data_IF_734022953529
#
_entry.id   IF_734022953529
#
_cell.length_a   1.000
_cell.length_b   1.000
_cell.length_c   1.000
_cell.angle_alpha   90.00
_cell.angle_beta   90.00
_cell.angle_gamma   90.00
#
_symmetry.space_group_name_H-M   'P 1'
#
loop_
_entity.id
_entity.type
_entity.pdbx_description
1 polymer ?
#
# COMPACT_ATOMS: atom_id res chain seq x y z
N UNK A 1 -15.19 20.20 -39.09
CA UNK A 1 -15.52 19.76 -40.14
C UNK A 1 -16.98 19.27 -40.57
N UNK A 2 -18.21 19.94 -40.16
CA UNK A 2 -19.52 20.30 -40.37
C UNK A 2 -19.19 21.43 -41.49
N UNK A 3 -18.48 22.81 -40.78
CA UNK A 3 -18.14 24.27 -41.64
C UNK A 3 -16.89 24.06 -42.75
N UNK A 4 -16.42 22.77 -43.07
CA UNK A 4 -15.39 22.40 -43.53
C UNK A 4 -14.27 23.54 -43.44
N UNK A 5 -14.32 23.78 -42.66
CA UNK A 5 -12.78 24.49 -42.20
C UNK A 5 -11.82 23.67 -42.20
N UNK A 6 -11.63 22.44 -41.36
CA UNK A 6 -11.21 20.56 -41.97
C UNK A 6 -11.97 20.28 -42.99
N UNK A 7 -11.02 19.94 -44.17
CA UNK A 7 -11.72 18.83 -45.29
C UNK A 7 -12.10 17.83 -44.88
N UNK A 8 -11.57 16.96 -44.05
CA UNK A 8 -12.10 15.48 -43.59
C UNK A 8 -11.48 15.09 -42.49
N UNK A 9 -11.61 14.33 -42.15
CA UNK A 9 -10.73 13.32 -40.84
C UNK A 9 -10.92 12.12 -40.85
N UNK A 10 -10.18 10.94 -40.29
CA UNK A 10 -10.15 10.01 -40.10
C UNK A 10 -10.07 8.97 -38.62
N UNK A 11 -10.21 8.37 -38.06
CA UNK A 11 -10.43 8.12 -36.81
C UNK A 11 -10.66 6.76 -36.56
N UNK A 12 -9.88 6.05 -35.61
CA UNK A 12 -9.89 4.87 -35.63
C UNK A 12 -10.21 4.51 -33.67
N UNK A 13 -9.62 5.88 -33.38
CA UNK A 13 -10.43 5.41 -31.60
C UNK A 13 -11.38 6.40 -30.82
N UNK A 14 -11.98 6.19 -30.19
CA UNK A 14 -12.61 6.90 -29.57
C UNK A 14 -12.96 7.16 -28.01
N UNK A 15 -13.66 8.47 -27.51
CA UNK A 15 -13.61 8.59 -26.13
C UNK A 15 -14.11 7.44 -25.21
N UNK A 16 -15.41 6.91 -25.93
CA UNK A 16 -16.11 5.67 -25.59
C UNK A 16 -16.40 4.91 -26.86
N UNK A 17 -15.57 3.59 -26.49
CA UNK A 17 -15.81 2.44 -27.26
C UNK A 17 -17.07 1.54 -26.66
N UNK A 18 -18.03 1.20 -27.76
CA UNK A 18 -18.47 0.95 -28.81
C UNK A 18 -18.83 2.50 -28.89
N UNK A 19 -18.47 3.24 -30.29
CA UNK A 19 -19.05 4.12 -30.74
C UNK A 19 -20.59 4.20 -30.51
N UNK A 20 -21.31 5.07 -30.07
CA UNK A 20 -23.27 5.24 -30.19
C UNK A 20 -23.69 5.00 -31.65
N UNK A 21 -24.59 4.71 -31.73
CA UNK A 21 -25.31 4.20 -32.88
C UNK A 21 -25.48 5.60 -33.31
N UNK A 22 -26.17 6.75 -33.11
CA UNK A 22 -26.54 7.96 -33.07
C UNK A 22 -25.50 8.88 -33.29
N UNK A 23 -23.88 8.62 -32.99
CA UNK A 23 -22.95 9.40 -32.48
C UNK A 23 -23.16 10.69 -33.60
N UNK A 24 -22.84 11.82 -33.77
CA UNK A 24 -22.60 12.76 -34.83
C UNK A 24 -21.71 12.52 -35.99
N UNK A 25 -20.37 12.00 -35.57
CA UNK A 25 -19.43 11.52 -36.54
C UNK A 25 -20.40 10.48 -37.75
N UNK A 26 -20.51 9.70 -37.18
CA UNK A 26 -21.48 8.59 -38.46
C UNK A 26 -22.05 9.46 -39.35
N UNK A 27 -22.96 10.74 -39.35
CA UNK A 27 -23.62 11.62 -39.96
C UNK A 27 -22.62 12.53 -40.88
N UNK A 28 -21.32 12.60 -41.21
CA UNK A 28 -20.93 12.86 -41.66
C UNK A 28 -19.73 12.21 -43.27
N UNK A 29 -19.72 12.76 -44.13
CA UNK A 29 -19.59 12.17 -45.27
C UNK A 29 -17.92 12.04 -45.29
N UNK A 30 -17.42 13.32 -44.76
CA UNK A 30 -15.90 13.74 -45.10
C UNK A 30 -15.18 12.94 -43.59
N UNK A 31 -15.84 12.16 -42.94
CA UNK A 31 -15.14 11.64 -41.86
C UNK A 31 -14.91 9.95 -42.30
N UNK A 32 -13.82 9.57 -42.34
CA UNK A 32 -13.91 8.15 -41.89
C UNK A 32 -13.24 7.37 -40.70
N UNK A 33 -14.47 6.70 -40.34
CA UNK A 33 -14.17 5.44 -38.84
C UNK A 33 -14.06 4.14 -39.01
N UNK A 34 -12.98 4.38 -37.72
CA UNK A 34 -12.40 2.79 -38.10
C UNK A 34 -12.93 2.17 -36.62
N UNK A 35 -13.13 1.13 -36.52
CA UNK A 35 -13.16 0.20 -35.27
C UNK A 35 -12.65 -0.32 -34.45
N UNK A 36 -11.19 0.95 -34.07
CA UNK A 36 -10.12 0.44 -33.51
C UNK A 36 -9.46 -0.70 -33.97
N UNK A 37 -9.07 -0.93 -35.58
CA UNK A 37 -9.12 -1.95 -36.12
C UNK A 37 -7.05 -1.81 -36.14
N UNK A 38 -6.34 -0.74 -35.37
CA UNK A 38 -5.01 -0.57 -35.68
C UNK A 38 -3.81 -1.75 -35.31
N UNK A 39 -4.29 -2.25 -35.09
CA UNK A 39 -3.88 -3.44 -34.55
C UNK A 39 -4.42 -4.78 -34.86
N UNK A 40 -5.36 -5.04 -35.30
CA UNK A 40 -6.55 -6.21 -35.64
C UNK A 40 -5.71 -6.83 -37.11
N UNK A 41 -4.31 -6.90 -37.07
CA UNK A 41 -3.80 -7.42 -38.45
C UNK A 41 -2.92 -8.87 -37.92
N UNK A 42 -2.82 -10.15 -38.71
CA UNK A 42 -2.31 -11.35 -38.25
C UNK A 42 -0.69 -11.12 -37.72
N UNK A 43 0.04 -10.10 -38.30
CA UNK A 43 0.86 -10.12 -38.10
C UNK A 43 1.60 -9.33 -36.75
N UNK A 44 0.20 -8.45 -36.51
CA UNK A 44 0.66 -7.65 -35.12
C UNK A 44 0.17 -9.03 -34.11
N UNK A 45 -1.03 -9.54 -34.55
CA UNK A 45 -1.69 -10.67 -32.83
C UNK A 45 0.08 -11.50 -33.00
N UNK A 46 0.26 -12.30 -34.22
CA UNK A 46 1.13 -13.08 -34.23
C UNK A 46 2.85 -12.76 -33.35
N UNK A 47 3.08 -11.64 -33.65
CA UNK A 47 4.07 -10.62 -32.61
C UNK A 47 4.01 -10.68 -31.22
N UNK A 48 2.74 -10.28 -31.04
CA UNK A 48 2.35 -10.28 -29.54
C UNK A 48 1.99 -11.31 -28.94
N UNK A 49 1.55 -12.41 -29.60
CA UNK A 49 1.25 -13.94 -29.06
C UNK A 49 3.31 -14.10 -29.12
N UNK A 50 4.14 -14.35 -29.51
CA UNK A 50 5.50 -14.84 -29.42
C UNK A 50 6.32 -13.74 -28.21
N UNK A 51 5.97 -12.81 -28.14
CA UNK A 51 6.15 -11.79 -27.32
C UNK A 51 5.70 -12.43 -26.06
N UNK A 52 4.39 -12.40 -25.92
CA UNK A 52 3.95 -12.78 -24.55
C UNK A 52 4.61 -14.34 -23.86
N UNK A 53 4.74 -14.92 -25.19
CA UNK A 53 5.28 -16.70 -24.93
C UNK A 53 6.73 -16.33 -24.42
N UNK A 54 7.15 -15.34 -25.11
CA UNK A 54 8.73 -15.40 -24.11
C UNK A 54 8.70 -14.50 -22.94
N UNK A 55 7.59 -14.02 -22.84
CA UNK A 55 7.58 -12.95 -21.43
C UNK A 55 7.16 -13.89 -20.33
N UNK A 56 6.67 -14.85 -20.74
CA UNK A 56 6.09 -16.38 -19.69
C UNK A 56 7.15 -17.08 -19.44
N UNK A 57 8.07 -17.96 -20.57
CA UNK A 57 9.32 -18.15 -20.68
C UNK A 57 10.31 -17.71 -19.80
N UNK A 58 10.75 -16.34 -20.00
CA UNK A 58 11.59 -15.67 -19.24
C UNK A 58 11.47 -15.71 -17.49
N UNK A 59 9.79 -14.89 -17.62
CA UNK A 59 9.53 -15.42 -15.99
C UNK A 59 9.54 -16.76 -15.00
N UNK A 60 9.10 -17.79 -16.01
CA UNK A 60 9.10 -19.10 -15.07
C UNK A 60 10.75 -20.00 -14.89
N UNK A 61 11.17 -19.20 -16.02
CA UNK A 61 12.55 -19.88 -15.86
C UNK A 61 13.40 -19.03 -15.10
N UNK A 62 13.40 -18.23 -15.22
CA UNK A 62 14.66 -17.02 -14.87
C UNK A 62 14.20 -16.30 -13.99
N UNK A 63 12.60 -16.34 -13.84
CA UNK A 63 12.06 -14.61 -12.78
C UNK A 63 11.91 -13.47 -13.62
N UNK A 64 12.74 -13.34 -14.43
CA UNK A 64 12.80 -11.95 -15.19
C UNK A 64 11.49 -11.81 -15.48
N UNK A 65 11.06 -10.03 -14.96
CA UNK A 65 9.80 -9.83 -15.10
C UNK A 65 9.90 -8.74 -16.51
N UNK A 66 9.56 -8.50 -17.77
CA UNK A 66 9.91 -7.21 -18.81
C UNK A 66 8.19 -7.45 -19.17
N UNK A 67 8.46 -5.81 -19.09
CA UNK A 67 7.02 -5.08 -19.13
C UNK A 67 6.37 -5.27 -18.59
N UNK A 68 6.35 -5.21 -17.16
CA UNK A 68 5.53 -5.68 -16.09
C UNK A 68 4.70 -4.37 -16.12
N UNK A 69 3.49 -4.24 -16.46
CA UNK A 69 2.07 -3.58 -15.84
C UNK A 69 2.39 -2.62 -14.69
N UNK A 70 2.27 -3.69 -13.61
CA UNK A 70 2.92 -3.37 -12.01
C UNK A 70 4.09 -3.63 -11.61
N UNK A 71 5.22 -3.74 -12.30
CA UNK A 71 6.18 -3.79 -11.70
C UNK A 71 7.25 -3.68 -12.73
N UNK A 72 8.18 -2.83 -12.49
CA UNK A 72 9.33 -2.23 -13.44
C UNK A 72 9.71 -3.73 -13.84
N UNK A 73 9.85 -3.72 -15.11
CA UNK A 73 11.40 -4.58 -15.78
C UNK A 73 12.48 -5.39 -15.28
N UNK A 74 12.66 -6.26 -14.15
CA UNK A 74 13.38 -6.76 -13.41
C UNK A 74 14.17 -8.17 -13.80
N UNK A 75 15.24 -7.96 -13.93
CA UNK A 75 15.92 -9.48 -13.47
C UNK A 75 15.57 -10.57 -12.48
N UNK A 76 15.40 -11.63 -12.65
CA UNK A 76 15.21 -13.02 -11.59
C UNK A 76 15.12 -12.37 -10.18
N UNK A 77 16.67 -12.12 -10.01
CA UNK A 77 17.49 -11.61 -8.76
C UNK A 77 16.78 -10.55 -8.35
N UNK A 78 16.83 -8.94 -9.27
CA UNK A 78 16.13 -8.35 -8.05
C UNK A 78 14.46 -8.10 -8.09
N UNK A 79 13.78 -9.24 -9.29
CA UNK A 79 12.49 -9.47 -8.59
C UNK A 79 12.39 -10.40 -7.21
N UNK A 80 13.16 -11.27 -7.20
CA UNK A 80 13.56 -12.47 -6.00
C UNK A 80 13.78 -11.40 -4.66
N UNK A 81 14.91 -10.03 -4.57
CA UNK A 81 14.57 -9.71 -3.67
C UNK A 81 13.62 -8.13 -3.71
N UNK A 82 12.78 -7.71 -4.57
CA UNK A 82 11.76 -6.92 -4.03
C UNK A 82 10.83 -7.39 -3.56
N UNK A 83 10.24 -8.43 -4.27
CA UNK A 83 9.11 -9.23 -3.96
C UNK A 83 8.65 -9.63 -2.19
N UNK A 84 9.83 -9.41 -1.05
CA UNK A 84 8.98 -9.71 0.22
C UNK A 84 8.67 -8.15 0.38
N UNK A 85 9.65 -6.94 -0.23
CA UNK A 85 9.47 -5.79 0.34
C UNK A 85 8.31 -5.76 -0.16
N UNK A 86 7.95 -5.49 -1.14
CA UNK A 86 6.33 -5.16 -1.95
C UNK A 86 5.24 -5.97 -0.38
N UNK A 87 5.42 -6.48 0.08
CA UNK A 87 4.17 -7.25 1.05
C UNK A 87 4.65 -6.04 2.54
N UNK A 88 5.74 -5.87 2.53
CA UNK A 88 6.05 -4.84 3.61
C UNK A 88 5.55 -3.70 3.69
N UNK A 89 5.83 -2.90 2.30
CA UNK A 89 4.45 -1.75 2.46
C UNK A 89 3.31 -2.12 2.07
N UNK A 90 2.50 -3.20 1.83
CA UNK A 90 1.41 -3.17 1.84
C UNK A 90 0.85 -3.18 3.08
N UNK A 91 1.48 -3.76 4.30
CA UNK A 91 0.97 -4.10 5.78
C UNK A 91 1.41 -2.79 6.20
N UNK A 92 2.37 -2.27 5.91
CA UNK A 92 2.48 -0.80 6.17
C UNK A 92 1.59 0.35 5.57
N UNK A 93 0.93 0.29 4.72
CA UNK A 93 -0.25 1.05 4.20
C UNK A 93 -1.54 0.67 5.18
N UNK A 94 -1.82 -0.33 5.12
CA UNK A 94 -3.25 -1.26 6.29
C UNK A 94 -3.20 -0.47 7.56
N UNK A 95 -1.64 -0.66 8.09
CA UNK A 95 -1.46 -0.63 9.35
C UNK A 95 -1.93 0.81 9.43
N UNK A 96 -1.27 2.21 9.03
CA UNK A 96 -1.48 3.53 8.98
C UNK A 96 -2.95 4.06 8.23
N UNK A 97 -3.52 3.23 7.75
CA UNK A 97 -5.05 3.28 7.34
C UNK A 97 -5.60 2.78 8.56
N UNK A 98 -5.39 2.09 9.47
CA UNK A 98 -6.23 2.03 10.58
C UNK A 98 -5.82 3.21 11.59
N UNK A 99 -4.69 3.24 11.44
CA UNK A 99 -4.27 4.23 12.71
C UNK A 99 -4.92 5.66 12.38
N UNK A 100 -4.85 6.17 11.28
CA UNK A 100 -5.43 7.26 10.55
C UNK A 100 -6.64 7.47 10.10
N UNK A 101 -7.08 8.77 10.59
CA UNK A 101 -8.53 9.17 10.16
C UNK A 101 -8.66 9.25 8.74
N UNK A 102 -7.66 9.33 8.25
CA UNK A 102 -7.31 9.99 6.48
C UNK A 102 -6.17 10.47 6.09
N UNK A 103 -5.88 10.54 4.71
CA UNK A 103 -4.68 11.42 4.34
C UNK A 103 -4.98 12.06 3.39
N UNK A 104 -3.59 13.41 3.38
CA UNK A 104 -3.72 14.51 2.77
C UNK A 104 -2.15 14.23 2.07
N UNK A 105 -1.70 13.59 2.60
CA UNK A 105 -0.25 13.30 2.10
C UNK A 105 -0.17 11.99 2.34
N UNK A 106 0.24 11.28 1.50
CA UNK A 106 1.35 9.69 1.89
C UNK A 106 2.58 9.42 1.47
N UNK A 107 3.66 9.53 2.28
CA UNK A 107 4.88 9.71 1.78
C UNK A 107 5.47 8.24 2.44
N UNK A 108 6.38 7.77 0.57
CA UNK A 108 7.12 6.52 0.85
C UNK A 108 8.44 6.79 0.77
N UNK A 109 9.12 6.25 1.95
CA UNK A 109 10.67 5.96 1.90
C UNK A 109 11.38 4.72 2.09
N UNK A 110 12.27 4.47 0.74
CA UNK A 110 13.00 3.36 0.68
C UNK A 110 14.45 3.61 0.67
N UNK A 111 14.77 2.79 2.06
CA UNK A 111 16.14 2.76 2.26
C UNK A 111 17.18 1.75 1.46
N UNK A 112 18.57 2.48 1.59
CA UNK A 112 19.47 1.07 1.32
C UNK A 112 19.02 0.85 -0.27
N UNK A 113 19.45 -0.52 -0.30
CA UNK A 113 19.09 -1.27 -1.98
C UNK A 113 18.08 -1.39 -2.06
N UNK A 114 16.80 -0.96 -1.24
CA UNK A 114 15.27 -0.30 -1.43
C UNK A 114 15.24 0.42 -2.35
N UNK A 115 15.86 1.44 -1.94
CA UNK A 115 15.84 2.92 -2.98
C UNK A 115 15.90 2.94 -4.68
N UNK A 116 16.04 1.83 -5.05
CA UNK A 116 15.95 1.89 -6.30
C UNK A 116 14.55 1.36 -7.26
N UNK A 117 13.66 0.88 -5.59
CA UNK A 117 12.53 0.60 -6.06
C UNK A 117 11.27 0.90 -5.56
N UNK A 118 11.89 2.32 -5.34
CA UNK A 118 10.51 3.16 -4.29
C UNK A 118 9.07 2.71 -4.85
N UNK A 119 9.28 3.41 -6.78
CA UNK A 119 8.30 3.11 -7.11
C UNK A 119 6.97 2.24 -6.53
N UNK A 120 7.60 0.79 -6.98
CA UNK A 120 6.81 -0.09 -6.41
C UNK A 120 6.01 -0.22 -5.36
N UNK A 121 7.26 0.32 -4.16
CA UNK A 121 6.88 0.16 -2.80
C UNK A 121 6.20 0.77 -2.34
N UNK A 122 5.85 1.92 -2.68
CA UNK A 122 4.71 2.99 -2.91
C UNK A 122 3.75 2.55 -3.32
N UNK A 123 3.53 2.01 -4.66
CA UNK A 123 2.23 1.41 -5.19
C UNK A 123 1.63 0.85 -4.34
N UNK A 124 2.35 -0.41 -3.44
CA UNK A 124 1.55 -1.48 -2.86
C UNK A 124 1.46 -0.90 -0.88
N UNK A 125 2.09 0.20 -0.44
CA UNK A 125 1.82 1.28 0.44
C UNK A 125 -0.07 2.09 0.30
N UNK A 126 -0.09 2.69 -1.43
CA UNK A 126 -1.26 3.36 -1.42
C UNK A 126 -2.46 1.99 -1.66
N UNK A 127 -1.93 1.13 -2.36
CA UNK A 127 -3.03 -0.19 -2.17
C UNK A 127 -3.43 -0.53 -1.25
N UNK A 128 -2.64 -0.84 -0.13
CA UNK A 128 -2.85 -1.19 1.42
C UNK A 128 -3.55 0.06 2.08
N UNK A 129 -3.32 0.69 2.11
CA UNK A 129 -4.07 2.43 2.37
C UNK A 129 -5.13 2.65 2.06
N UNK A 130 -5.46 1.68 1.17
CA UNK A 130 -6.75 2.68 -0.04
C UNK A 130 -7.91 1.60 0.75
N UNK A 131 -7.23 0.24 0.64
CA UNK A 131 -8.34 -1.12 0.83
C UNK A 131 -9.61 -0.61 2.20
N UNK A 132 -8.88 -0.22 3.05
CA UNK A 132 -9.23 0.24 4.39
C UNK A 132 -10.42 0.88 4.04
N UNK A 133 -10.70 2.10 2.75
CA UNK A 133 -11.97 3.17 2.70
C UNK A 133 -12.62 2.27 1.06
N UNK A 134 -12.13 1.20 0.15
CA UNK A 134 -12.90 0.57 -0.86
C UNK A 134 -13.85 -0.44 -0.05
N UNK A 135 -13.33 -1.18 0.84
CA UNK A 135 -13.99 -2.45 1.40
C UNK A 135 -13.34 -3.88 0.55
N UNK A 136 -12.39 -3.10 -0.83
CA UNK A 136 -12.30 -4.16 -2.12
C UNK A 136 -11.08 -4.15 -2.03
N UNK A 137 -10.25 -5.25 -2.77
CA UNK A 137 -8.60 -5.30 -2.49
C UNK A 137 -8.25 -4.07 -3.65
N UNK A 138 -7.14 -2.84 -3.58
CA UNK A 138 -6.97 -1.95 -4.52
C UNK A 138 -5.94 -2.58 -5.45
N UNK A 139 -6.30 -2.53 -6.66
CA UNK A 139 -4.85 -2.64 -7.13
C UNK A 139 -3.45 -1.80 -6.93
N UNK A 140 -2.63 -2.23 -6.83
CA UNK A 140 -1.24 -1.41 -6.87
C UNK A 140 -1.31 -0.48 -8.21
N UNK A 141 -1.66 -0.72 -9.14
CA UNK A 141 -1.55 -0.37 -10.85
C UNK A 141 -2.47 0.89 -10.56
N UNK A 142 -3.93 0.96 -10.19
CA UNK A 142 -4.79 1.96 -9.96
C UNK A 142 -4.54 3.12 -8.59
N UNK A 143 -3.69 2.19 -7.56
CA UNK A 143 -3.84 2.86 -6.41
C UNK A 143 -3.33 4.63 -6.34
N UNK A 144 -2.07 4.62 -7.75
CA UNK A 144 -1.49 6.44 -7.63
C UNK A 144 -2.81 7.21 -8.01
N UNK A 145 -3.83 6.40 -9.12
CA UNK A 145 -4.87 7.25 -9.47
C UNK A 145 -6.00 7.35 -8.61
N UNK A 146 -6.28 6.40 -7.66
CA UNK A 146 -7.35 6.70 -6.65
C UNK A 146 -6.96 7.33 -5.64
N UNK A 147 -5.41 7.35 -5.61
CA UNK A 147 -5.12 8.40 -4.28
C UNK A 147 -5.36 10.25 -5.17
N UNK A 148 -4.71 10.12 -6.28
CA UNK A 148 -4.68 11.58 -6.76
C UNK A 148 -6.51 12.22 -7.16
N UNK A 149 -7.57 11.09 -7.32
CA UNK A 149 -9.41 11.20 -6.90
C UNK A 149 -9.12 12.15 -5.42
N UNK A 150 -8.87 11.15 -4.63
CA UNK A 150 -8.95 11.93 -3.46
C UNK A 150 -8.11 12.64 -2.70
N UNK A 151 -7.79 13.57 -3.74
CA UNK A 151 -6.76 14.78 -3.71
C UNK A 151 -5.91 14.38 -2.64
N UNK A 152 -5.23 13.36 -2.53
CA UNK A 152 -4.24 12.43 -1.75
C UNK A 152 -2.74 13.01 -2.39
N UNK A 153 -1.81 13.82 -1.46
CA UNK A 153 -0.45 13.78 -2.20
C UNK A 153 0.68 12.46 -1.93
N UNK A 154 1.02 12.06 -3.11
CA UNK A 154 1.87 10.95 -3.32
C UNK A 154 3.45 11.64 -3.08
N UNK A 155 4.00 11.35 -1.96
CA UNK A 155 5.63 11.46 -2.71
C UNK A 155 6.60 10.42 -1.88
N UNK A 156 7.54 9.82 -2.86
CA UNK A 156 8.58 9.54 -3.60
C UNK A 156 9.51 9.54 -2.45
N UNK A 157 10.23 8.64 -1.83
CA UNK A 157 11.64 9.69 -1.54
C UNK A 157 13.10 8.05 -1.35
N UNK A 158 14.04 8.44 -2.13
CA UNK A 158 15.13 7.28 -2.25
C UNK A 158 15.82 7.85 -1.41
N UNK A 159 16.69 6.93 -0.39
CA UNK A 159 17.59 7.05 0.57
C UNK A 159 18.64 5.82 0.27
N UNK A 160 19.06 5.92 -1.29
CA UNK A 160 20.27 4.86 -1.46
C UNK A 160 21.51 4.63 -0.02
N UNK A 161 21.96 5.76 0.50
CA UNK A 161 23.20 5.96 1.58
C UNK A 161 22.89 5.03 2.87
N UNK A 162 21.51 4.36 2.73
CA UNK A 162 21.25 3.83 4.34
C UNK A 162 22.33 1.95 4.54
N UNK A 163 22.31 1.57 5.35
CA UNK A 163 22.79 -0.14 5.28
C UNK A 163 21.68 -1.00 5.46
N UNK A 164 20.72 -0.36 5.96
CA UNK A 164 20.00 -1.50 6.27
C UNK A 164 18.65 -1.25 5.25
N UNK A 165 18.08 -2.49 4.23
CA UNK A 165 16.66 -2.37 3.45
C UNK A 165 15.50 -2.24 4.60
N UNK A 166 14.87 -0.97 4.47
CA UNK A 166 14.21 -0.83 5.12
C UNK A 166 13.22 0.31 4.36
N UNK A 167 11.26 0.03 4.63
CA UNK A 167 10.28 1.02 3.56
C UNK A 167 9.90 1.55 5.25
N UNK A 168 9.98 3.29 5.36
CA UNK A 168 8.89 3.82 6.00
C UNK A 168 7.53 4.64 5.09
N UNK A 169 6.26 4.67 5.65
CA UNK A 169 5.72 5.42 5.43
C UNK A 169 5.23 6.24 6.25
N UNK A 170 5.09 7.37 5.67
CA UNK A 170 4.27 8.51 6.57
C UNK A 170 3.41 8.78 5.72
N UNK A 171 1.93 9.06 6.99
CA UNK A 171 0.43 9.50 6.58
C UNK A 171 0.61 10.62 6.92
N UNK A 172 -0.24 11.76 6.54
CA UNK A 172 -0.15 12.82 7.57
C UNK A 172 -1.37 13.83 6.58
N UNK A 173 -2.24 13.88 7.89
CA UNK A 173 -3.63 14.52 7.38
C UNK A 173 -3.23 15.90 8.75
N UNK A 174 -4.32 15.93 9.78
CA UNK A 174 -4.31 17.02 10.82
C UNK A 174 -3.39 16.17 11.65
N UNK A 175 -3.32 14.84 12.08
CA UNK A 175 -2.18 14.44 12.49
C UNK A 175 -1.06 13.45 11.43
N UNK A 176 -0.10 14.05 12.25
CA UNK A 176 0.90 12.44 11.19
C UNK A 176 1.09 11.27 11.84
N UNK A 177 0.83 9.77 10.95
CA UNK A 177 1.12 8.71 11.47
C UNK A 177 2.36 8.41 10.27
N UNK A 178 3.16 7.47 11.63
CA UNK A 178 4.51 7.17 10.94
C UNK A 178 4.89 5.65 11.42
N UNK A 179 4.76 4.48 9.98
CA UNK A 179 5.56 3.05 10.85
C UNK A 179 6.77 2.82 9.58
N UNK A 180 7.53 1.87 9.98
CA UNK A 180 8.98 1.82 9.32
C UNK A 180 8.90 0.41 9.98
N UNK A 181 9.01 -0.70 8.94
CA UNK A 181 9.33 -1.73 8.80
C UNK A 181 10.33 -2.15 7.77
N UNK A 182 10.76 -3.74 7.93
CA UNK A 182 11.60 -4.57 7.35
C UNK A 182 11.50 -6.07 7.25
N UNK A 183 12.07 -6.76 6.15
CA UNK A 183 12.42 -7.71 6.49
C UNK A 183 13.56 -8.36 7.52
N UNK A 184 12.88 -9.63 7.96
CA UNK A 184 14.18 -10.08 9.11
C UNK A 184 14.87 -10.79 8.42
N UNK A 185 15.84 -11.32 8.80
CA UNK A 185 17.44 -11.94 8.38
C UNK A 185 16.39 -13.82 8.44
N UNK A 186 15.57 -13.69 9.50
CA UNK A 186 15.27 -14.94 9.62
C UNK A 186 13.73 -15.93 8.82
N UNK A 187 13.79 -14.64 8.57
CA UNK A 187 12.39 -14.35 7.16
C UNK A 187 11.15 -13.79 8.65
N UNK A 188 9.85 -13.32 7.72
CA UNK A 188 9.32 -12.35 8.66
C UNK A 188 9.31 -11.01 8.53
N UNK A 189 8.24 -10.62 8.50
CA UNK A 189 7.81 -8.96 8.70
C UNK A 189 8.49 -8.30 9.83
N UNK A 190 8.73 -7.52 10.23
CA UNK A 190 9.26 -6.55 11.42
C UNK A 190 9.16 -4.92 10.90
N UNK A 191 7.88 -4.89 12.16
CA UNK A 191 7.52 -2.97 12.01
C UNK A 191 8.52 -2.80 13.27
N UNK A 192 10.06 -2.23 12.28
CA UNK A 192 10.75 -1.49 13.40
C UNK A 192 10.88 -0.28 14.13
N UNK A 193 9.70 0.67 13.88
CA UNK A 193 9.35 1.90 14.25
C UNK A 193 7.92 2.19 14.09
N UNK A 194 7.17 2.59 14.85
CA UNK A 194 5.62 3.09 14.87
C UNK A 194 5.63 4.50 15.37
N UNK A 195 4.79 5.55 14.87
CA UNK A 195 4.62 6.92 15.98
C UNK A 195 6.06 7.44 16.08
N UNK A 196 6.88 7.42 15.58
CA UNK A 196 8.31 7.65 16.06
C UNK A 196 8.66 6.96 17.31
N UNK A 197 8.58 5.77 17.86
CA UNK A 197 9.11 5.01 18.81
C UNK A 197 9.27 4.12 18.01
N UNK A 198 10.84 3.42 18.54
CA UNK A 198 11.71 2.03 18.29
C UNK A 198 10.60 1.18 18.93
N UNK A 199 10.74 -0.18 18.11
CA UNK A 199 9.78 -1.40 18.30
C UNK A 199 10.75 -2.71 17.73
N UNK A 200 10.15 -3.90 17.62
CA UNK A 200 10.36 -4.63 16.85
C UNK A 200 9.36 -5.88 17.20
N UNK A 201 8.28 -5.28 16.24
CA UNK A 201 7.11 -6.16 16.37
C UNK A 201 6.55 -7.03 15.04
N UNK A 202 5.87 -8.06 15.42
CA UNK A 202 5.49 -8.49 13.91
C UNK A 202 3.94 -7.73 13.40
N UNK A 203 4.14 -7.61 12.25
CA UNK A 203 3.12 -7.12 11.62
C UNK A 203 1.68 -8.57 11.19
N UNK A 204 1.16 -8.85 11.83
CA UNK A 204 0.22 -10.28 11.71
C UNK A 204 -0.49 -10.35 12.81
N UNK A 205 -2.13 -10.73 12.06
CA UNK A 205 -2.70 -10.94 12.45
C UNK A 205 -3.71 -9.54 13.46
N UNK A 206 -4.49 -10.07 14.76
CA UNK A 206 -4.79 -8.59 15.56
C UNK A 206 -3.92 -8.37 16.76
N UNK A 207 -3.84 -6.83 16.87
CA UNK A 207 -2.98 -6.12 17.33
C UNK A 207 -3.79 -4.77 17.83
N UNK A 208 -3.39 -5.05 18.93
CA UNK A 208 -3.90 -3.50 19.83
C UNK A 208 -2.65 -2.35 20.04
N UNK A 209 -2.52 -1.47 19.28
CA UNK A 209 -1.74 0.05 19.64
C UNK A 209 -2.80 0.68 21.15
N UNK A 210 -1.30 0.63 22.13
CA UNK A 210 -1.94 1.55 22.90
C UNK A 210 -1.15 2.99 23.26
N UNK A 211 -1.18 3.66 23.51
CA UNK A 211 0.05 5.04 24.09
C UNK A 211 -0.60 5.01 25.34
N UNK A 212 0.48 5.18 26.16
CA UNK A 212 0.11 5.53 27.63
C UNK A 212 1.59 6.25 28.04
N UNK A 213 1.26 7.04 29.57
CA UNK A 213 2.16 7.46 30.13
C UNK A 213 2.87 6.36 30.53
N UNK A 214 4.65 5.94 30.53
CA UNK A 214 5.03 5.04 31.54
C UNK A 214 5.04 5.03 33.23
N UNK A 215 4.30 4.35 33.22
CA UNK A 215 4.00 4.39 35.30
C UNK A 215 3.65 3.23 35.44
N UNK A 216 4.14 2.84 37.08
CA UNK A 216 3.92 1.09 37.49
C UNK A 216 2.24 1.19 37.34
N UNK A 217 2.14 -0.09 36.76
CA UNK A 217 0.80 -0.71 36.97
C UNK A 217 -0.26 -0.98 35.76
N UNK A 218 0.41 -0.21 34.98
CA UNK A 218 -0.07 0.06 33.55
C UNK A 218 -0.68 -0.60 32.75
N UNK A 219 0.74 -1.23 32.39
CA UNK A 219 1.08 -3.25 31.73
C UNK A 219 0.54 -3.86 32.94
N UNK A 220 0.35 -4.02 33.61
CA UNK A 220 -0.50 -5.07 34.53
C UNK A 220 -2.33 -4.98 34.31
N UNK A 221 -2.66 -3.52 34.18
CA UNK A 221 -3.71 -3.63 34.44
C UNK A 221 -4.70 -3.51 33.19
N UNK A 222 -3.75 -3.48 31.77
CA UNK A 222 -4.15 -3.71 30.31
C UNK A 222 -4.28 -5.39 30.12
N UNK A 223 -3.65 -5.95 30.68
CA UNK A 223 -3.29 -7.53 30.71
C UNK A 223 -4.11 -7.72 31.08
N UNK A 224 -4.43 -7.13 32.69
CA UNK A 224 -5.86 -8.03 33.71
C UNK A 224 -6.83 -7.47 32.45
N UNK A 225 -7.33 -6.88 31.86
CA UNK A 225 -8.54 -6.58 31.25
C UNK A 225 -8.50 -7.32 30.13
N UNK A 226 -7.75 -7.73 29.44
CA UNK A 226 -7.36 -8.78 27.91
C UNK A 226 -7.41 -9.80 29.17
N UNK A 227 -7.23 -10.62 30.01
CA UNK A 227 -7.38 -11.54 30.27
C UNK A 227 -8.99 -11.68 31.14
N UNK A 228 -9.81 -10.87 31.68
CA UNK A 228 -11.13 -10.82 31.81
C UNK A 228 -11.94 -10.94 30.79
N UNK A 229 -11.65 -10.45 29.31
CA UNK A 229 -12.21 -10.89 28.23
C UNK A 229 -12.05 -12.44 27.45
N UNK A 230 -11.09 -13.10 28.09
CA UNK A 230 -10.66 -13.85 27.52
C UNK A 230 -9.94 -13.89 26.26
N UNK A 231 -8.90 -12.47 26.24
CA UNK A 231 -8.00 -12.61 25.28
C UNK A 231 -6.71 -12.98 25.54
N UNK A 232 -5.85 -13.78 24.92
CA UNK A 232 -4.57 -14.17 24.96
C UNK A 232 -3.60 -13.16 24.27
N UNK A 233 -2.60 -12.94 25.22
CA UNK A 233 -2.01 -12.26 24.29
C UNK A 233 -0.49 -12.92 23.87
N UNK A 234 -0.03 -13.21 22.70
CA UNK A 234 0.93 -13.73 21.93
C UNK A 234 1.91 -13.28 21.77
N UNK A 235 2.06 -11.69 22.05
CA UNK A 235 3.56 -10.79 22.03
C UNK A 235 3.20 -9.83 22.52
N UNK A 236 4.19 -9.09 23.15
CA UNK A 236 3.95 -7.98 23.88
C UNK A 236 5.04 -7.11 23.73
N UNK A 237 4.69 -6.02 22.62
CA UNK A 237 6.37 -4.67 22.39
C UNK A 237 6.17 -3.57 22.69
N UNK A 238 6.87 -2.87 23.43
CA UNK A 238 6.79 -1.13 24.13
C UNK A 238 8.26 -0.84 23.29
N UNK A 239 7.82 0.54 23.16
CA UNK A 239 8.50 1.56 22.66
C UNK A 239 8.87 2.71 23.76
N UNK A 240 9.56 2.82 24.49
CA UNK A 240 9.64 3.46 25.36
C UNK A 240 10.29 5.48 24.90
N UNK A 241 9.62 6.50 25.08
CA UNK A 241 10.53 7.98 24.83
C UNK A 241 10.56 8.21 26.30
N UNK A 242 11.82 7.95 26.80
CA UNK A 242 12.46 8.36 27.76
C UNK A 242 12.58 10.06 28.54
N UNK A 243 12.26 10.88 27.05
CA UNK A 243 12.64 12.45 27.19
C UNK A 243 10.93 12.77 27.58
N UNK A 244 10.39 12.29 27.53
CA UNK A 244 9.12 12.47 27.40
C UNK A 244 8.25 11.66 28.56
N UNK A 245 8.54 10.76 28.62
CA UNK A 245 8.19 9.83 30.00
C UNK A 245 6.77 8.86 29.19
N UNK A 246 6.64 8.71 27.88
CA UNK A 246 5.85 8.14 27.22
C UNK A 246 5.82 6.86 27.00
N UNK A 247 4.93 5.86 26.75
CA UNK A 247 5.22 4.44 26.06
C UNK A 247 3.92 4.38 24.49
N UNK A 248 4.59 3.72 23.66
CA UNK A 248 3.71 2.92 22.76
C UNK A 248 3.65 1.42 22.78
N UNK A 249 3.05 0.77 23.19
CA UNK A 249 2.77 -0.71 23.51
C UNK A 249 1.76 -1.54 22.24
N UNK A 250 2.13 -2.17 21.62
CA UNK A 250 1.82 -2.87 20.33
C UNK A 250 1.39 -4.76 21.09
N UNK A 251 -0.08 -4.91 21.31
CA UNK A 251 -0.31 -6.09 21.88
C UNK A 251 -1.05 -6.80 20.94
N UNK A 252 0.07 -7.86 20.49
CA UNK A 252 -0.88 -8.96 19.47
C UNK A 252 -1.01 -10.22 20.26
N UNK A 253 -2.52 -9.96 19.85
CA UNK A 253 -3.44 -10.96 20.40
C UNK A 253 -4.16 -12.11 19.24
N UNK A 254 -4.63 -13.21 20.10
CA UNK A 254 -5.01 -14.23 19.43
C UNK A 254 -6.20 -14.41 18.83
N UNK A 255 -7.23 -13.60 18.81
CA UNK A 255 -8.58 -13.07 18.82
C UNK A 255 -9.22 -11.92 18.40
N UNK A 256 -10.15 -11.86 18.20
CA UNK A 256 -10.90 -10.52 17.56
C UNK A 256 -11.08 -9.88 18.57
N UNK A 257 -11.57 -8.15 19.05
CA UNK A 257 -10.79 -7.74 20.37
C UNK A 257 -12.70 -6.90 20.14
N UNK A 258 -13.57 -6.81 21.15
CA UNK A 258 -15.02 -6.02 21.28
C UNK A 258 -14.45 -4.90 21.44
N UNK A 259 -15.57 -4.23 20.92
CA UNK A 259 -15.66 -2.64 21.34
C UNK A 259 -15.68 -2.36 22.54
N UNK A 260 -16.71 -3.50 23.82
CA UNK A 260 -16.60 -3.33 25.10
C UNK A 260 -14.99 -3.69 25.66
N UNK A 261 -14.38 -4.55 25.18
CA UNK A 261 -12.82 -4.35 25.79
C UNK A 261 -12.49 -2.87 25.56
N UNK A 262 -12.24 -2.64 24.35
CA UNK A 262 -11.51 -1.21 23.51
C UNK A 262 -12.24 0.08 24.96
N UNK A 263 -13.13 -0.13 25.41
CA UNK A 263 -13.93 0.96 26.05
C UNK A 263 -13.36 1.13 27.48
N UNK A 264 -13.15 0.07 27.72
CA UNK A 264 -12.38 -0.58 28.97
C UNK A 264 -11.00 -0.18 28.76
N UNK A 265 -10.08 -0.52 27.88
CA UNK A 265 -8.91 -0.53 27.55
C UNK A 265 -9.12 1.23 27.67
N UNK A 266 -9.77 2.29 27.01
CA UNK A 266 -9.43 3.54 26.75
C UNK A 266 -10.18 4.45 28.19
N UNK A 267 -10.92 3.24 29.41
CA UNK A 267 -10.79 4.22 30.54
C UNK A 267 -9.81 4.19 31.29
N UNK A 268 -8.43 3.52 31.14
CA UNK A 268 -7.22 3.65 32.19
C UNK A 268 -7.15 4.51 31.98
N UNK A 269 -6.78 5.93 33.24
CA UNK A 269 -6.35 6.91 33.64
C UNK A 269 -4.60 7.36 32.90
N UNK A 270 -3.87 6.20 32.81
CA UNK A 270 -2.52 6.69 32.00
C UNK A 270 -2.43 6.27 30.51
N UNK A 271 -3.72 5.94 30.03
CA UNK A 271 -3.75 5.25 28.55
C UNK A 271 -4.78 6.80 27.69
N UNK A 272 -3.87 7.11 26.64
CA UNK A 272 -4.17 8.45 25.95
C UNK A 272 -4.55 7.90 24.60
N UNK A 273 -4.64 6.78 23.96
CA UNK A 273 -5.04 6.20 22.64
C UNK A 273 -5.01 4.88 22.96
N UNK A 274 -6.16 4.33 21.95
CA UNK A 274 -6.25 2.69 22.21
C UNK A 274 -6.96 2.17 20.62
N UNK A 275 -6.04 2.19 19.54
CA UNK A 275 -6.06 1.24 18.37
C UNK A 275 -6.30 0.00 17.90
N UNK A 276 -7.70 -0.21 17.69
CA UNK A 276 -7.37 -1.78 16.98
C UNK A 276 -7.06 -1.86 15.71
N UNK A 277 -5.69 -2.93 15.79
CA UNK A 277 -5.42 -3.26 14.09
C UNK A 277 -5.40 -4.68 13.51
N UNK A 278 -6.16 -4.93 12.48
CA UNK A 278 -5.59 -6.34 11.82
C UNK A 278 -5.23 -6.38 10.65
N UNK A 279 -3.90 -7.27 10.58
CA UNK A 279 -2.32 -7.08 9.91
C UNK A 279 -2.21 -8.77 8.74
#
# INVERSE_FOLDING_TARGET
LESKKIRGAALDVFEKEPLAADHPLLKLDNVVLAPHLGASTDEAQERVGVQIAHQIVAYLKHGTIENGVNVPSLSGDAAQKLAPHLEVARRLGRLLAQLAGGAREIRVTAYGELAAFTGPLTQEALAGFLEKHTGEQVSPLSAKYEAKERDIKVVEVSEPNETLPVVRVVVSHDDIHTATARRSRGGGLRLVGLEGYEVDAVLKGHAIVVRNDDKPGVIGAIGTILGKHGVNVARLQVGLDEETGKALALWNVDSEVTPALLAELRALANVSNVAYVTL
#
